data_IF_995514092280
#
_entry.id   IF_995514092280
#
_cell.length_a   1.000
_cell.length_b   1.000
_cell.length_c   1.000
_cell.angle_alpha   90.00
_cell.angle_beta   90.00
_cell.angle_gamma   90.00
#
_symmetry.space_group_name_H-M   'P 1'
#
loop_
_entity.id
_entity.type
_entity.pdbx_description
1 polymer ?
#
# COMPACT_ATOMS: atom_id res chain seq x y z
N UNK A 1 -10.40 37.52 -41.06
CA UNK A 1 -10.93 35.79 -41.00
C UNK A 1 -10.97 35.07 -39.50
N UNK A 2 -10.05 36.29 -38.85
CA UNK A 2 -9.74 35.86 -37.20
C UNK A 2 -11.08 36.98 -36.11
N UNK A 3 -11.57 38.11 -37.10
CA UNK A 3 -12.16 39.01 -35.96
C UNK A 3 -13.52 38.22 -36.20
N UNK A 4 -13.95 37.63 -37.44
CA UNK A 4 -15.44 37.05 -37.53
C UNK A 4 -15.24 35.78 -36.86
N UNK A 5 -14.37 34.64 -36.19
CA UNK A 5 -14.48 34.04 -35.25
C UNK A 5 -14.62 34.41 -34.03
N UNK A 6 -14.14 34.85 -33.48
CA UNK A 6 -13.35 35.86 -32.30
C UNK A 6 -15.44 36.48 -31.89
N UNK A 7 -15.57 37.02 -32.83
CA UNK A 7 -17.07 38.04 -32.45
C UNK A 7 -17.88 36.70 -32.41
N UNK A 8 -17.90 35.96 -32.81
CA UNK A 8 -18.68 34.34 -32.95
C UNK A 8 -18.69 33.62 -31.63
N UNK A 9 -17.21 33.44 -31.12
CA UNK A 9 -17.38 33.25 -29.93
C UNK A 9 -17.69 33.83 -28.71
N UNK A 10 -17.82 34.96 -29.10
CA UNK A 10 -17.85 36.11 -27.98
C UNK A 10 -19.44 36.04 -27.91
N UNK A 11 -20.50 36.22 -28.97
CA UNK A 11 -21.94 36.22 -29.44
C UNK A 11 -21.99 34.71 -28.71
N UNK A 12 -21.96 33.52 -28.92
CA UNK A 12 -22.19 32.38 -27.67
C UNK A 12 -22.21 32.19 -26.63
N UNK A 13 -21.01 32.91 -25.56
CA UNK A 13 -20.94 33.28 -24.73
C UNK A 13 -21.78 34.19 -23.85
N UNK A 14 -22.28 35.43 -24.68
CA UNK A 14 -23.46 36.20 -24.44
C UNK A 14 -24.74 35.99 -24.72
N UNK A 15 -25.03 34.94 -25.17
CA UNK A 15 -25.95 34.06 -25.20
C UNK A 15 -26.15 32.94 -23.94
N UNK A 16 -25.27 32.61 -24.00
CA UNK A 16 -25.02 31.72 -22.64
C UNK A 16 -25.56 32.06 -21.55
N UNK A 17 -24.75 33.32 -21.18
CA UNK A 17 -24.73 34.34 -19.88
C UNK A 17 -26.00 34.79 -19.79
N UNK A 18 -27.11 34.95 -20.76
CA UNK A 18 -28.71 35.35 -20.81
C UNK A 18 -29.21 34.40 -21.06
N UNK A 19 -28.99 33.11 -21.47
CA UNK A 19 -29.65 31.80 -21.21
C UNK A 19 -30.76 31.39 -19.90
N UNK A 20 -30.97 32.31 -19.22
CA UNK A 20 -32.00 32.09 -17.61
C UNK A 20 -33.47 32.66 -18.68
N UNK A 21 -33.88 31.56 -19.15
CA UNK A 21 -35.19 30.98 -19.41
C UNK A 21 -35.19 30.27 -20.15
N UNK A 22 -36.62 29.68 -20.73
CA UNK A 22 -37.15 28.59 -21.83
C UNK A 22 -36.76 28.75 -22.94
N UNK A 23 -36.12 30.02 -23.55
CA UNK A 23 -35.58 30.10 -25.30
C UNK A 23 -33.87 29.57 -24.95
N UNK A 24 -33.72 28.04 -24.97
CA UNK A 24 -32.95 27.55 -25.03
C UNK A 24 -31.86 28.01 -26.23
N UNK A 25 -30.32 27.97 -26.24
CA UNK A 25 -29.42 28.17 -27.14
C UNK A 25 -29.56 27.50 -28.13
N UNK A 26 -28.98 28.07 -29.72
CA UNK A 26 -29.00 27.65 -30.66
C UNK A 26 -27.83 26.33 -30.91
N UNK A 27 -28.66 25.23 -31.67
CA UNK A 27 -27.48 24.54 -31.60
C UNK A 27 -25.97 25.26 -32.25
N UNK A 28 -26.04 26.18 -33.20
CA UNK A 28 -24.76 26.62 -33.59
C UNK A 28 -24.09 27.17 -32.70
N UNK A 29 -24.67 28.04 -31.06
CA UNK A 29 -23.82 28.37 -29.97
C UNK A 29 -23.57 27.25 -29.44
N UNK A 30 -24.15 26.09 -28.93
CA UNK A 30 -23.93 25.18 -28.37
C UNK A 30 -22.84 24.29 -28.92
N UNK A 31 -22.55 24.14 -29.75
CA UNK A 31 -21.10 23.50 -30.27
C UNK A 31 -20.60 24.41 -30.09
N UNK A 32 -20.39 25.40 -30.70
CA UNK A 32 -19.15 26.71 -30.10
C UNK A 32 -18.90 26.77 -28.81
N UNK A 33 -19.94 26.71 -27.91
CA UNK A 33 -19.71 26.81 -26.57
C UNK A 33 -18.63 25.36 -25.83
N UNK A 34 -19.04 24.15 -26.14
CA UNK A 34 -18.52 22.96 -26.41
C UNK A 34 -16.85 23.22 -27.03
N UNK A 35 -16.81 23.72 -27.73
CA UNK A 35 -15.58 24.01 -28.63
C UNK A 35 -14.43 24.53 -27.60
N UNK A 36 -15.29 25.79 -27.28
CA UNK A 36 -14.09 27.06 -25.92
C UNK A 36 -14.19 26.00 -24.59
N UNK A 37 -15.34 25.29 -24.25
CA UNK A 37 -14.98 24.59 -22.77
C UNK A 37 -14.15 23.67 -23.31
N UNK A 38 -14.23 22.88 -24.77
CA UNK A 38 -12.81 21.61 -24.51
C UNK A 38 -11.56 22.26 -24.34
N UNK A 39 -11.46 23.42 -25.13
CA UNK A 39 -10.53 23.66 -25.68
C UNK A 39 -9.90 24.39 -23.94
N UNK A 40 -10.10 25.01 -23.39
CA UNK A 40 -10.10 25.61 -21.90
C UNK A 40 -9.76 24.34 -21.04
N UNK A 41 -10.70 23.57 -21.06
CA UNK A 41 -10.43 22.26 -20.31
C UNK A 41 -9.32 21.76 -20.89
N UNK A 42 -8.89 21.59 -21.94
CA UNK A 42 -7.15 21.17 -22.58
C UNK A 42 -5.95 21.99 -21.91
N UNK A 43 -6.26 23.05 -21.86
CA UNK A 43 -5.35 24.08 -21.65
C UNK A 43 -5.20 24.45 -19.69
N UNK A 44 -6.20 23.46 -19.27
CA UNK A 44 -6.03 23.93 -17.67
C UNK A 44 -5.06 22.13 -17.04
N UNK A 45 -4.71 22.66 -16.05
CA UNK A 45 -3.77 21.27 -15.46
C UNK A 45 -4.95 21.21 -14.20
N UNK A 46 -4.93 19.79 -14.14
CA UNK A 46 -5.69 19.10 -12.73
C UNK A 46 -5.20 17.83 -12.38
N UNK A 47 -5.10 17.80 -11.35
CA UNK A 47 -4.89 16.44 -10.51
C UNK A 47 -5.55 16.10 -8.94
N UNK A 48 -6.30 14.80 -8.96
CA UNK A 48 -7.00 14.78 -7.86
C UNK A 48 -5.70 14.29 -6.56
N UNK A 49 -4.98 13.38 -7.27
CA UNK A 49 -4.34 13.24 -6.20
C UNK A 49 -2.13 13.84 -6.73
N UNK A 50 -2.03 14.58 -5.55
CA UNK A 50 -0.96 14.98 -5.33
C UNK A 50 0.26 15.10 -4.27
N UNK A 51 1.25 14.61 -4.45
CA UNK A 51 2.28 14.73 -3.26
C UNK A 51 2.15 15.34 -2.55
N UNK A 52 2.15 14.95 -1.00
CA UNK A 52 2.77 16.02 -0.11
C UNK A 52 3.53 16.47 -0.08
N UNK A 53 4.05 17.66 0.54
CA UNK A 53 5.34 18.49 1.12
C UNK A 53 6.09 17.74 2.01
N UNK A 54 5.19 17.28 3.20
CA UNK A 54 5.45 16.52 4.34
C UNK A 54 5.51 14.81 4.25
N UNK A 55 6.28 14.22 5.17
CA UNK A 55 6.40 12.79 4.85
C UNK A 55 5.45 12.41 5.85
N UNK A 56 4.63 10.85 5.08
CA UNK A 56 3.31 10.58 6.32
C UNK A 56 3.63 10.08 7.37
N UNK A 57 2.81 10.48 8.85
CA UNK A 57 3.77 9.68 9.95
C UNK A 57 3.67 8.30 9.83
N UNK A 58 4.36 7.34 11.01
CA UNK A 58 4.04 5.70 10.25
C UNK A 58 2.87 5.47 10.72
N UNK A 59 1.68 5.98 11.83
CA UNK A 59 0.47 5.60 11.90
C UNK A 59 -0.14 5.60 10.55
N UNK A 60 -0.23 6.88 9.77
CA UNK A 60 -0.76 7.29 8.43
C UNK A 60 -0.68 5.54 7.47
N UNK A 61 0.90 5.72 7.87
CA UNK A 61 1.55 4.81 6.56
C UNK A 61 1.26 3.45 6.73
N UNK A 62 0.70 2.81 7.58
CA UNK A 62 0.25 1.91 8.54
C UNK A 62 -1.06 1.61 7.94
N UNK A 63 -2.11 2.21 8.13
CA UNK A 63 -3.22 2.38 7.75
C UNK A 63 -3.62 2.47 6.23
N UNK A 64 -2.30 2.85 6.05
CA UNK A 64 -2.48 2.56 3.93
C UNK A 64 -1.79 1.38 3.94
N UNK A 65 -1.28 0.93 4.24
CA UNK A 65 -0.66 -0.46 4.12
C UNK A 65 -1.47 -1.56 4.14
N UNK A 66 -2.01 -0.86 5.58
CA UNK A 66 -3.34 -2.11 5.86
C UNK A 66 -4.48 -2.21 4.38
N UNK A 67 -4.95 -0.86 3.62
CA UNK A 67 -6.28 -0.66 2.65
C UNK A 67 -4.86 -1.49 1.61
N UNK A 68 -3.78 -1.60 1.20
CA UNK A 68 -3.15 -2.25 -0.15
C UNK A 68 -3.07 -3.99 0.50
N UNK A 69 -3.21 -3.74 1.62
CA UNK A 69 -2.48 -5.54 1.67
C UNK A 69 -3.55 -6.29 2.28
N UNK A 70 -5.35 -5.75 2.33
CA UNK A 70 -6.06 -6.37 2.57
C UNK A 70 -6.91 -6.55 1.15
N UNK A 71 -6.86 -5.33 0.11
CA UNK A 71 -7.37 -5.03 -1.04
C UNK A 71 -6.75 -6.16 -2.01
N UNK A 72 -5.10 -6.68 -2.05
CA UNK A 72 -4.62 -7.89 -2.42
C UNK A 72 -5.07 -9.11 -1.84
N UNK A 73 -5.40 -9.30 -0.65
CA UNK A 73 -5.71 -10.23 0.13
C UNK A 73 -7.11 -10.59 -0.62
N UNK A 74 -7.88 -9.54 -1.03
CA UNK A 74 -9.80 -10.00 -1.64
C UNK A 74 -9.11 -10.02 -2.72
N UNK A 75 -8.26 -9.85 -3.85
CA UNK A 75 -8.26 -9.43 -4.96
C UNK A 75 -8.72 -8.29 -5.32
N UNK A 76 -8.94 -7.43 -4.86
CA UNK A 76 -9.85 -6.02 -5.26
C UNK A 76 -8.91 -5.01 -6.32
N UNK A 77 -9.01 -3.84 -6.73
CA UNK A 77 -7.97 -3.16 -7.34
C UNK A 77 -7.49 -2.29 -6.16
N UNK A 78 -6.15 -2.32 -5.86
CA UNK A 78 -5.97 -1.45 -4.64
C UNK A 78 -5.76 -0.12 -5.09
N UNK A 79 -5.92 0.62 -6.04
CA UNK A 79 -6.28 2.44 -6.32
C UNK A 79 -7.39 2.63 -5.99
N UNK A 80 -8.47 1.42 -6.57
CA UNK A 80 -10.00 1.88 -6.04
C UNK A 80 -10.13 1.90 -4.44
N UNK A 81 -9.52 1.13 -4.17
CA UNK A 81 -9.63 0.54 -2.40
C UNK A 81 -9.21 2.07 -1.72
N UNK A 82 -7.70 1.90 -2.07
CA UNK A 82 -7.37 3.40 -1.68
C UNK A 82 -7.94 5.16 -1.94
N UNK A 83 -8.25 4.91 -3.07
CA UNK A 83 -9.23 6.45 -3.18
C UNK A 83 -10.57 5.95 -2.74
N UNK A 84 -11.45 5.01 -1.80
CA UNK A 84 -12.85 5.01 -1.32
C UNK A 84 -11.95 5.01 -0.22
N UNK A 85 -10.70 4.34 0.29
CA UNK A 85 -10.45 4.70 2.37
C UNK A 85 -10.29 5.94 2.77
N UNK A 86 -10.78 7.28 1.97
CA UNK A 86 -10.31 8.96 2.15
C UNK A 86 -8.98 8.73 3.14
N UNK A 87 -8.00 7.91 3.13
CA UNK A 87 -7.08 8.20 3.58
C UNK A 87 -5.88 9.89 2.88
N UNK A 88 -5.69 9.43 1.38
CA UNK A 88 -5.69 10.28 0.82
C UNK A 88 -6.40 11.97 0.77
N UNK A 89 -5.86 12.94 1.10
CA UNK A 89 -6.85 14.29 0.57
C UNK A 89 -6.49 14.02 -0.81
N UNK A 90 -7.93 14.65 -1.28
CA UNK A 90 -8.49 14.70 -3.02
C UNK A 90 -8.37 16.32 -2.72
N UNK A 91 -7.59 16.47 -4.07
CA UNK A 91 -8.24 17.56 -4.75
C UNK A 91 -9.42 17.41 -5.24
N UNK A 92 -10.27 18.98 -4.83
CA UNK A 92 -11.98 19.23 -5.57
C UNK A 92 -11.10 20.09 -6.80
N UNK A 93 -11.93 19.47 -7.98
CA UNK A 93 -11.84 19.62 -9.36
C UNK A 93 -12.99 21.15 -9.87
N UNK A 94 -13.48 21.32 -8.76
CA UNK A 94 -14.04 22.56 -9.08
C UNK A 94 -13.68 23.73 -9.09
N UNK A 95 -12.77 23.96 -7.81
CA UNK A 95 -11.67 25.33 -8.23
C UNK A 95 -10.97 25.41 -9.31
N UNK A 96 -10.53 24.11 -9.81
CA UNK A 96 -9.58 24.41 -11.41
C UNK A 96 -10.49 24.93 -12.21
N UNK A 97 -11.64 24.25 -12.24
CA UNK A 97 -12.20 24.17 -13.35
C UNK A 97 -13.36 25.92 -13.16
N UNK A 98 -13.42 26.32 -12.49
CA UNK A 98 -13.67 28.20 -11.98
C UNK A 98 -12.64 28.51 -12.53
N UNK A 99 -11.39 28.41 -12.17
CA UNK A 99 -10.23 29.03 -12.56
C UNK A 99 -9.50 29.12 -14.54
N UNK A 100 -10.52 28.32 -14.99
CA UNK A 100 -10.58 27.88 -16.45
C UNK A 100 -11.21 28.70 -16.94
N UNK A 101 -12.89 28.64 -16.69
CA UNK A 101 -13.70 29.58 -16.76
C UNK A 101 -13.48 31.12 -16.84
N UNK A 102 -12.73 31.23 -15.56
CA UNK A 102 -12.68 32.90 -15.67
C UNK A 102 -11.51 32.85 -16.48
N UNK A 103 -10.06 31.92 -17.01
CA UNK A 103 -9.65 32.56 -18.17
C UNK A 103 -10.12 32.63 -19.36
N UNK A 104 -10.76 31.97 -19.42
CA UNK A 104 -11.86 32.02 -20.44
C UNK A 104 -12.83 33.10 -20.66
N UNK A 105 -13.40 33.62 -19.88
CA UNK A 105 -14.03 34.64 -20.11
C UNK A 105 -13.15 35.99 -19.88
N UNK A 106 -11.98 35.85 -19.10
CA UNK A 106 -10.94 37.50 -19.66
C UNK A 106 -10.37 37.24 -20.92
N UNK A 107 -10.66 36.38 -21.84
CA UNK A 107 -10.18 36.23 -22.77
C UNK A 107 -11.14 37.01 -24.01
N UNK A 108 -12.23 37.34 -23.62
CA UNK A 108 -13.66 37.68 -24.32
C UNK A 108 -13.71 39.08 -23.62
N UNK A 109 -12.81 39.34 -22.40
CA UNK A 109 -13.83 40.56 -21.28
C UNK A 109 -14.14 41.98 -22.22
N UNK A 110 -13.57 42.23 -23.68
CA UNK A 110 -13.75 43.44 -24.11
C UNK A 110 -15.29 43.31 -24.93
N UNK A 111 -15.22 42.11 -25.01
CA UNK A 111 -17.02 41.74 -25.72
C UNK A 111 -18.51 41.25 -24.48
N UNK A 112 -17.76 41.03 -23.59
CA UNK A 112 -18.63 40.97 -22.85
C UNK A 112 -19.07 41.90 -21.48
N UNK A 113 -18.12 42.96 -21.83
CA UNK A 113 -18.59 44.81 -21.07
C UNK A 113 -20.05 45.31 -20.59
N UNK A 114 -21.20 44.31 -21.77
CA UNK A 114 -22.48 44.89 -21.56
C UNK A 114 -23.52 43.59 -20.40
N UNK A 115 -22.64 42.75 -20.20
CA UNK A 115 -23.11 42.12 -19.00
C UNK A 115 -23.38 42.31 -17.64
N UNK A 116 -24.64 42.46 -17.14
CA UNK A 116 -24.89 42.85 -15.60
C UNK A 116 -23.57 41.85 -15.34
N UNK A 117 -23.70 42.04 -13.84
CA UNK A 117 -22.63 41.26 -12.66
C UNK A 117 -23.60 40.19 -12.58
N UNK A 118 -24.67 39.82 -12.81
CA UNK A 118 -25.52 38.56 -12.28
C UNK A 118 -25.76 37.42 -14.03
N UNK A 119 -25.31 37.66 -14.94
CA UNK A 119 -25.27 37.15 -16.11
C UNK A 119 -23.79 36.60 -16.12
N UNK A 120 -22.62 37.93 -15.71
CA UNK A 120 -21.43 37.30 -15.56
C UNK A 120 -20.95 36.21 -14.66
N UNK A 121 -21.95 36.46 -13.61
CA UNK A 121 -21.82 35.49 -12.85
C UNK A 121 -22.47 34.15 -12.75
N UNK A 122 -23.38 34.21 -13.95
CA UNK A 122 -23.96 32.88 -14.62
C UNK A 122 -23.19 32.40 -15.28
N UNK A 123 -22.66 32.74 -16.41
CA UNK A 123 -21.80 32.62 -17.37
C UNK A 123 -20.22 31.72 -16.62
N UNK A 124 -19.72 32.04 -15.66
CA UNK A 124 -18.68 31.80 -15.15
C UNK A 124 -19.11 30.37 -14.41
N UNK A 125 -20.58 30.15 -13.86
CA UNK A 125 -20.93 29.08 -13.00
C UNK A 125 -21.00 28.02 -14.10
N UNK A 126 -21.86 28.55 -15.36
CA UNK A 126 -22.09 27.41 -16.29
C UNK A 126 -21.18 26.83 -16.67
N UNK A 127 -20.02 27.90 -17.44
CA UNK A 127 -19.00 27.27 -17.55
C UNK A 127 -18.48 26.28 -16.95
N UNK A 128 -17.81 26.46 -15.63
CA UNK A 128 -17.37 25.99 -14.44
C UNK A 128 -17.90 24.81 -14.53
N UNK A 129 -19.09 24.20 -14.85
CA UNK A 129 -20.43 22.90 -14.85
C UNK A 129 -19.68 22.39 -15.71
N UNK A 130 -19.54 23.17 -17.00
CA UNK A 130 -19.07 21.96 -18.66
C UNK A 130 -17.95 21.70 -18.32
N UNK A 131 -16.96 22.64 -17.74
CA UNK A 131 -14.97 22.21 -17.84
C UNK A 131 -15.31 21.00 -16.92
N UNK A 132 -15.75 21.50 -15.69
CA UNK A 132 -15.47 20.17 -14.45
C UNK A 132 -15.54 18.59 -15.13
N UNK A 133 -16.55 18.23 -15.58
CA UNK A 133 -16.49 16.90 -15.81
C UNK A 133 -15.18 16.37 -17.06
N UNK A 134 -15.04 17.06 -18.12
CA UNK A 134 -13.50 17.37 -18.58
C UNK A 134 -12.32 17.41 -18.53
N UNK A 135 -12.16 18.23 -17.29
CA UNK A 135 -11.24 17.74 -16.47
C UNK A 135 -10.99 16.83 -15.48
N UNK A 136 -12.75 16.07 -15.10
CA UNK A 136 -12.21 14.99 -14.23
C UNK A 136 -12.03 13.88 -14.95
N UNK A 137 -12.41 13.68 -15.97
CA UNK A 137 -11.98 12.86 -17.12
C UNK A 137 -11.25 12.90 -17.86
N UNK A 138 -10.56 13.81 -17.46
CA UNK A 138 -8.83 13.79 -17.86
C UNK A 138 -7.72 12.92 -17.07
N UNK A 139 -8.32 13.61 -15.76
CA UNK A 139 -7.13 13.16 -14.33
C UNK A 139 -6.88 11.67 -14.86
N UNK A 140 -5.54 11.49 -14.98
CA UNK A 140 -5.49 10.16 -15.09
C UNK A 140 -4.34 9.80 -13.83
N UNK A 141 -4.08 10.61 -12.88
CA UNK A 141 -3.63 10.43 -11.45
C UNK A 141 -4.48 9.42 -10.32
N UNK A 142 -3.50 9.06 -9.75
CA UNK A 142 -3.85 7.82 -8.91
C UNK A 142 -3.48 8.22 -7.44
N UNK A 143 -3.99 7.49 -5.87
CA UNK A 143 -3.38 7.38 -4.94
C UNK A 143 -2.33 6.96 -4.24
N UNK A 144 -1.07 6.51 -5.40
CA UNK A 144 -0.15 6.49 -5.53
C UNK A 144 0.71 7.48 -5.93
N UNK A 145 0.07 8.53 -6.78
CA UNK A 145 1.18 9.25 -6.86
C UNK A 145 1.18 10.56 -6.06
N UNK A 146 0.51 10.25 -4.93
CA UNK A 146 0.58 11.12 -3.70
C UNK A 146 1.44 10.90 -2.76
N UNK A 147 1.58 9.36 -3.10
CA UNK A 147 2.90 9.35 -2.01
C UNK A 147 4.31 9.35 -2.75
N UNK A 148 5.00 10.07 -1.71
CA UNK A 148 6.57 10.62 -1.48
C UNK A 148 7.62 9.04 -1.86
N UNK A 149 8.96 9.30 -2.32
CA UNK A 149 9.83 8.19 -1.53
C UNK A 149 10.32 8.18 -0.86
N UNK A 150 9.58 8.84 0.47
CA UNK A 150 10.28 9.22 2.40
C UNK A 150 9.14 8.51 2.50
N UNK A 151 7.95 7.71 2.44
CA UNK A 151 6.81 7.57 2.93
C UNK A 151 6.91 6.03 3.05
N UNK A 152 6.62 5.52 4.44
CA UNK A 152 6.84 4.55 5.07
C UNK A 152 5.87 3.36 5.92
N UNK A 153 5.79 2.58 5.65
CA UNK A 153 4.54 1.46 6.37
C UNK A 153 5.74 0.45 7.19
N UNK A 154 4.97 0.08 8.43
CA UNK A 154 6.00 -1.21 8.80
C UNK A 154 4.82 -2.55 8.29
N UNK A 155 5.53 -3.70 7.69
CA UNK A 155 5.12 -4.55 7.71
C UNK A 155 5.63 -5.97 8.37
N UNK A 156 4.47 -7.28 8.18
CA UNK A 156 5.06 -8.12 9.07
C UNK A 156 4.59 -9.18 8.53
N UNK A 157 5.60 -10.23 7.51
CA UNK A 157 5.24 -11.33 6.86
C UNK A 157 5.23 -12.83 8.64
N UNK A 158 4.15 -13.38 8.57
CA UNK A 158 4.07 -13.54 9.92
C UNK A 158 3.92 -15.49 9.10
N UNK A 159 4.85 -16.24 9.90
CA UNK A 159 5.65 -17.33 9.38
C UNK A 159 4.09 -18.11 10.24
N UNK A 160 3.29 -18.42 9.73
CA UNK A 160 1.82 -19.29 10.22
C UNK A 160 1.56 -20.38 8.67
N UNK A 161 1.05 -21.45 9.18
CA UNK A 161 0.48 -21.90 8.06
C UNK A 161 -1.11 -21.35 7.47
N UNK A 162 -0.70 -21.39 6.00
CA UNK A 162 -1.98 -20.28 5.32
C UNK A 162 -2.98 -21.11 5.81
N UNK A 163 -4.17 -19.59 5.57
CA UNK A 163 -5.34 -19.58 6.01
C UNK A 163 -5.99 -19.90 7.88
N UNK A 164 -4.96 -19.88 8.29
CA UNK A 164 -5.43 -19.73 9.83
C UNK A 164 -5.17 -18.11 10.42
N UNK A 165 -6.24 -17.84 11.44
CA UNK A 165 -6.02 -16.27 12.11
C UNK A 165 -4.89 -16.32 12.27
N UNK A 166 -4.03 -14.80 12.82
CA UNK A 166 -2.84 -15.33 13.36
C UNK A 166 -3.01 -15.79 14.84
N UNK A 167 -4.49 -15.28 15.86
CA UNK A 167 -4.59 -15.71 17.00
C UNK A 167 -4.88 -17.27 16.90
N UNK A 168 -5.29 -18.11 16.18
CA UNK A 168 -4.97 -19.54 16.07
C UNK A 168 -4.38 -20.25 15.53
N UNK A 169 -3.03 -19.75 14.82
CA UNK A 169 -1.59 -20.28 15.13
C UNK A 169 -0.61 -19.93 15.95
N UNK A 170 -1.06 -19.40 17.16
CA UNK A 170 -0.45 -18.97 18.10
C UNK A 170 0.44 -20.19 18.64
N UNK A 171 2.02 -19.74 18.87
CA UNK A 171 2.74 -20.75 19.30
C UNK A 171 2.74 -20.78 21.42
N UNK A 172 2.64 -21.63 21.94
CA UNK A 172 2.25 -21.28 22.88
C UNK A 172 3.42 -21.76 24.16
N UNK A 173 3.26 -21.68 25.66
CA UNK A 173 4.46 -22.28 26.26
C UNK A 173 3.67 -23.18 27.55
N UNK A 174 4.13 -24.81 28.05
CA UNK A 174 3.82 -24.94 28.74
C UNK A 174 3.47 -24.07 30.05
N UNK A 175 4.05 -23.43 30.21
CA UNK A 175 4.94 -22.72 31.51
C UNK A 175 4.23 -21.10 31.58
N UNK A 176 4.32 -20.99 32.74
CA UNK A 176 3.11 -19.70 32.36
C UNK A 176 4.14 -18.15 31.89
N UNK A 177 5.19 -18.30 31.71
CA UNK A 177 5.64 -17.63 31.10
C UNK A 177 6.53 -18.46 29.67
N UNK A 178 6.97 -17.15 28.36
CA UNK A 178 7.55 -18.33 27.34
C UNK A 178 8.87 -18.91 27.86
N UNK A 179 9.12 -20.17 27.63
CA UNK A 179 10.69 -20.83 28.03
C UNK A 179 10.65 -21.64 26.65
N UNK A 180 11.79 -21.75 25.91
CA UNK A 180 12.26 -22.57 24.64
C UNK A 180 11.92 -23.92 24.82
N UNK A 181 12.34 -23.99 26.30
CA UNK A 181 12.29 -25.84 26.36
C UNK A 181 10.86 -26.25 26.59
N UNK A 182 10.02 -25.28 26.47
CA UNK A 182 8.78 -25.57 27.50
C UNK A 182 7.55 -25.20 26.24
N UNK A 183 8.16 -25.12 25.45
CA UNK A 183 6.81 -24.73 23.84
C UNK A 183 6.06 -26.22 23.58
N UNK A 184 5.13 -26.05 23.41
CA UNK A 184 4.00 -27.08 22.97
C UNK A 184 3.88 -27.69 21.25
N UNK A 185 4.44 -28.16 21.15
CA UNK A 185 4.69 -29.16 19.97
C UNK A 185 3.60 -29.21 19.02
N UNK A 186 3.61 -28.22 18.32
CA UNK A 186 2.02 -28.23 17.49
C UNK A 186 3.20 -27.97 16.28
N UNK A 187 1.64 -28.13 14.83
CA UNK A 187 1.80 -28.15 13.42
C UNK A 187 2.18 -26.39 13.27
N UNK A 188 1.70 -25.33 13.94
CA UNK A 188 2.35 -24.15 14.18
C UNK A 188 3.72 -23.68 14.37
N UNK A 189 4.22 -24.29 15.48
CA UNK A 189 5.68 -24.81 16.32
C UNK A 189 6.63 -25.08 14.67
N UNK A 190 5.75 -26.21 14.25
CA UNK A 190 6.98 -26.78 13.37
C UNK A 190 7.20 -26.25 12.11
N UNK A 191 5.57 -25.42 11.09
CA UNK A 191 5.62 -24.19 10.37
C UNK A 191 6.93 -23.52 10.56
N UNK A 192 6.73 -22.94 11.50
CA UNK A 192 7.37 -21.32 11.87
C UNK A 192 8.43 -21.76 11.72
N UNK A 193 9.61 -22.88 12.43
CA UNK A 193 11.18 -23.82 12.62
C UNK A 193 11.07 -24.09 11.07
N UNK A 194 10.60 -24.93 10.00
CA UNK A 194 10.60 -24.59 8.81
C UNK A 194 11.20 -23.35 8.21
N UNK A 195 9.99 -22.14 8.48
CA UNK A 195 10.27 -21.44 7.54
C UNK A 195 11.36 -20.36 8.46
N UNK A 196 11.42 -20.73 9.26
CA UNK A 196 13.40 -20.20 9.77
C UNK A 196 14.56 -21.29 9.35
N UNK A 197 14.07 -22.29 9.16
CA UNK A 197 15.30 -23.39 8.85
C UNK A 197 15.79 -24.47 9.02
N UNK A 198 14.92 -24.47 10.52
CA UNK A 198 14.80 -25.30 11.64
C UNK A 198 13.62 -26.58 10.80
N UNK A 199 14.20 -27.84 11.67
CA UNK A 199 13.57 -29.01 12.30
C UNK A 199 12.79 -29.36 13.26
N UNK A 200 11.74 -29.89 13.61
CA UNK A 200 11.50 -30.40 15.02
C UNK A 200 12.43 -31.02 15.55
N UNK A 201 13.59 -31.74 15.00
CA UNK A 201 14.66 -32.26 15.43
C UNK A 201 15.85 -31.75 15.96
N UNK A 202 15.99 -30.81 15.69
CA UNK A 202 17.42 -29.80 15.25
C UNK A 202 16.48 -28.85 16.84
N UNK A 203 15.24 -28.54 16.83
CA UNK A 203 14.50 -27.65 17.97
C UNK A 203 14.88 -28.62 19.19
N UNK A 204 14.03 -30.00 19.07
CA UNK A 204 14.60 -30.61 20.53
C UNK A 204 15.68 -31.32 21.16
N UNK A 205 16.76 -31.13 19.95
CA UNK A 205 17.84 -31.38 20.22
C UNK A 205 18.85 -30.56 20.74
N UNK A 206 18.55 -29.25 20.35
CA UNK A 206 18.73 -27.94 20.77
C UNK A 206 18.08 -27.12 22.68
N UNK A 207 16.90 -27.49 22.81
CA UNK A 207 16.08 -27.56 23.88
C UNK A 207 15.96 -28.09 24.35
N UNK A 208 16.18 -29.37 24.77
CA UNK A 208 15.57 -30.70 25.38
C UNK A 208 14.18 -30.93 25.55
N UNK A 209 13.19 -30.37 25.02
CA UNK A 209 12.05 -30.51 24.55
C UNK A 209 11.95 -32.06 24.72
N UNK A 210 11.22 -32.45 25.81
CA UNK A 210 10.52 -34.02 25.43
C UNK A 210 9.17 -33.82 25.54
N UNK A 211 8.30 -33.00 25.32
CA UNK A 211 6.75 -32.83 25.46
C UNK A 211 6.11 -33.86 24.16
N UNK A 212 5.32 -34.69 24.42
CA UNK A 212 4.77 -34.71 23.51
C UNK A 212 3.98 -33.72 22.45
N UNK A 213 4.07 -34.22 21.37
CA UNK A 213 3.37 -33.96 19.83
C UNK A 213 1.92 -33.57 19.77
N UNK A 214 1.16 -32.74 19.85
CA UNK A 214 0.02 -32.50 20.24
C UNK A 214 -0.73 -32.66 19.17
N UNK A 215 -1.18 -33.96 19.20
CA UNK A 215 -2.19 -34.02 17.40
C UNK A 215 -3.25 -33.37 17.57
N UNK A 216 -3.61 -32.53 16.43
CA UNK A 216 -5.05 -32.71 16.33
C UNK A 216 -6.05 -34.05 16.39
N UNK A 217 -7.48 -33.78 16.62
CA UNK A 217 -7.83 -35.21 16.98
C UNK A 217 -7.95 -36.50 15.72
N UNK A 218 -7.14 -36.83 15.97
CA UNK A 218 -6.61 -38.21 15.09
C UNK A 218 -5.81 -38.27 15.05
N UNK A 219 -5.14 -39.82 14.58
CA UNK A 219 -3.88 -40.68 14.62
C UNK A 219 -3.21 -40.09 13.47
N UNK A 220 -3.06 -38.59 13.38
CA UNK A 220 -1.91 -38.18 11.79
C UNK A 220 -0.70 -37.93 12.88
N UNK A 221 0.13 -38.12 12.13
CA UNK A 221 2.00 -37.82 12.19
C UNK A 221 1.62 -36.31 12.10
N UNK A 222 2.26 -34.91 12.74
CA UNK A 222 2.44 -33.64 12.02
C UNK A 222 3.29 -33.68 11.15
N UNK A 223 2.17 -33.51 10.39
CA UNK A 223 2.40 -32.97 8.47
C UNK A 223 3.85 -32.40 8.14
N UNK A 224 4.77 -32.49 7.73
CA UNK A 224 5.71 -31.61 7.16
C UNK A 224 4.98 -30.75 6.42
N UNK A 225 5.52 -29.43 6.74
CA UNK A 225 4.66 -28.26 5.83
C UNK A 225 5.03 -28.42 4.38
N UNK A 226 4.62 -27.43 3.56
CA UNK A 226 4.10 -27.66 2.31
C UNK A 226 4.91 -27.21 0.99
N UNK A 227 6.36 -26.41 2.26
CA UNK A 227 7.55 -26.44 1.52
C UNK A 227 8.07 -26.29 1.58
N UNK A 228 9.44 -25.87 0.67
CA UNK A 228 10.69 -26.61 0.81
C UNK A 228 11.52 -25.83 1.99
N UNK A 229 11.89 -26.53 2.85
CA UNK A 229 12.69 -26.00 3.72
C UNK A 229 14.25 -25.19 3.23
N UNK A 230 14.61 -23.86 4.15
CA UNK A 230 15.33 -23.08 3.44
C UNK A 230 16.75 -23.93 3.66
N UNK A 231 17.93 -24.16 3.03
CA UNK A 231 18.94 -24.92 3.18
C UNK A 231 20.30 -24.20 3.82
N UNK A 232 20.31 -22.79 4.17
CA UNK A 232 20.23 -21.83 5.04
C UNK A 232 19.34 -21.17 5.97
N UNK A 233 19.72 -21.63 7.48
CA UNK A 233 18.87 -20.62 8.20
C UNK A 233 18.35 -19.07 8.68
N UNK A 234 17.58 -18.26 8.74
CA UNK A 234 17.41 -17.09 9.21
C UNK A 234 18.41 -16.44 10.02
N UNK A 235 18.33 -17.44 10.95
CA UNK A 235 19.19 -16.79 12.37
C UNK A 235 20.08 -18.00 12.96
N UNK A 236 20.16 -17.94 14.06
CA UNK A 236 20.83 -19.10 15.03
C UNK A 236 19.92 -20.01 15.55
N UNK A 237 19.89 -20.96 15.68
CA UNK A 237 18.82 -21.47 16.91
C UNK A 237 19.31 -20.95 18.45
N UNK A 238 20.09 -19.96 19.23
CA UNK A 238 20.42 -19.99 19.93
C UNK A 238 19.66 -18.07 19.92
N UNK A 239 19.41 -17.34 18.81
CA UNK A 239 19.08 -16.23 18.90
C UNK A 239 16.95 -16.75 18.48
N UNK A 240 17.25 -17.58 17.82
CA UNK A 240 15.90 -18.24 18.06
C UNK A 240 15.36 -18.50 19.79
N UNK A 241 16.23 -19.19 20.49
CA UNK A 241 16.12 -19.11 22.37
C UNK A 241 15.71 -17.72 22.64
N UNK A 242 16.54 -17.12 22.34
CA UNK A 242 16.71 -15.39 23.34
C UNK A 242 15.84 -14.86 22.87
N UNK A 243 15.09 -14.89 21.20
CA UNK A 243 13.65 -14.10 21.26
C UNK A 243 12.69 -15.23 22.15
N UNK A 244 12.40 -16.48 22.34
CA UNK A 244 11.76 -17.22 23.10
C UNK A 244 11.65 -16.63 24.41
N UNK A 245 12.79 -16.87 24.97
CA UNK A 245 13.00 -16.83 26.39
C UNK A 245 12.36 -15.20 26.78
N UNK A 246 12.85 -14.04 25.93
CA UNK A 246 12.72 -12.92 26.06
C UNK A 246 11.35 -12.32 25.70
N UNK A 247 9.99 -13.14 24.67
CA UNK A 247 9.15 -13.29 24.42
C UNK A 247 8.18 -12.62 25.82
N UNK A 248 7.33 -11.63 25.94
CA UNK A 248 6.68 -11.06 27.13
C UNK A 248 4.90 -11.46 27.22
N UNK A 249 4.75 -12.77 26.24
CA UNK A 249 3.75 -13.12 26.12
C UNK A 249 4.18 -14.68 26.05
N UNK A 250 3.30 -15.17 26.51
CA UNK A 250 3.06 -16.95 26.74
C UNK A 250 2.41 -17.31 25.30
N UNK A 251 1.67 -16.50 24.42
CA UNK A 251 1.36 -16.62 23.25
C UNK A 251 2.13 -15.94 22.28
N UNK A 252 3.05 -16.39 21.18
CA UNK A 252 3.27 -15.71 20.04
C UNK A 252 3.65 -15.99 18.82
N UNK A 253 3.72 -15.08 17.72
CA UNK A 253 4.36 -15.30 16.62
C UNK A 253 5.83 -15.72 16.12
N UNK A 254 6.17 -16.49 14.99
CA UNK A 254 7.56 -15.27 14.23
C UNK A 254 7.20 -14.79 13.48
N UNK A 255 7.56 -13.63 13.07
CA UNK A 255 7.46 -12.79 12.20
C UNK A 255 8.82 -11.95 11.43
N UNK A 256 8.69 -11.82 10.00
CA UNK A 256 10.01 -11.00 9.78
C UNK A 256 9.15 -9.59 9.33
N UNK A 257 9.57 -8.92 10.43
CA UNK A 257 9.72 -7.39 10.33
C UNK A 257 10.13 -6.60 9.04
N UNK A 258 10.09 -5.55 8.91
CA UNK A 258 10.71 -4.53 8.23
C UNK A 258 9.73 -3.19 7.81
N UNK A 259 10.51 -2.19 7.54
CA UNK A 259 9.79 -1.21 7.31
C UNK A 259 9.91 -0.67 6.01
N UNK A 260 8.96 -1.07 5.01
CA UNK A 260 8.88 -0.75 3.66
C UNK A 260 8.37 0.80 2.96
N UNK A 261 9.06 1.11 1.88
CA UNK A 261 8.21 2.24 0.80
C UNK A 261 6.83 1.79 0.55
N UNK A 262 5.94 2.58 0.94
CA UNK A 262 4.58 2.16 0.67
C UNK A 262 4.55 1.80 -0.77
N UNK A 263 4.95 3.14 -1.68
CA UNK A 263 4.88 2.54 -3.12
C UNK A 263 5.15 1.30 -3.50
N UNK A 264 6.20 0.22 -2.77
CA UNK A 264 6.59 -1.01 -2.86
C UNK A 264 5.53 -1.66 -2.94
N UNK A 265 4.75 -1.89 -2.09
CA UNK A 265 3.48 -2.36 -1.32
C UNK A 265 2.61 -2.38 -2.60
N UNK A 266 1.86 -1.40 -3.71
CA UNK A 266 0.93 -1.17 -4.34
C UNK A 266 0.88 -2.20 -5.41
N UNK A 267 2.26 -2.46 -6.12
CA UNK A 267 2.40 -3.54 -7.32
C UNK A 267 2.55 -5.17 -6.71
N UNK A 268 2.31 -5.43 -5.74
CA UNK A 268 2.77 -6.79 -5.08
C UNK A 268 1.78 -7.70 -5.60
N UNK A 269 1.82 -8.94 -6.02
CA UNK A 269 1.18 -9.81 -5.94
C UNK A 269 1.27 -10.86 -4.84
N UNK A 270 0.45 -10.83 -4.41
CA UNK A 270 0.65 -12.33 -2.98
C UNK A 270 0.14 -13.50 -3.38
N UNK A 271 0.49 -14.12 -4.74
CA UNK A 271 0.61 -15.07 -5.11
C UNK A 271 1.55 -15.24 -5.67
N UNK A 272 2.99 -14.49 -5.08
CA UNK A 272 3.92 -14.69 -5.84
C UNK A 272 5.08 -14.08 -4.54
N UNK A 273 6.61 -15.12 -4.68
CA UNK A 273 7.33 -14.72 -3.75
C UNK A 273 7.79 -13.23 -3.72
N UNK A 274 7.94 -13.03 -2.53
CA UNK A 274 8.29 -11.97 -1.76
C UNK A 274 9.34 -11.68 -1.71
N UNK A 275 10.66 -10.81 -1.58
CA UNK A 275 12.09 -10.81 -1.16
C UNK A 275 12.15 -9.07 -0.42
N UNK A 276 12.32 -9.39 0.97
CA UNK A 276 12.56 -8.37 1.57
C UNK A 276 14.27 -8.29 1.28
N UNK A 277 14.79 -7.02 1.23
CA UNK A 277 16.03 -6.56 1.06
C UNK A 277 17.17 -6.57 2.33
N UNK A 278 16.18 -6.69 3.36
CA UNK A 278 16.66 -6.89 5.42
C UNK A 278 15.51 -6.87 5.43
N UNK A 279 15.52 -7.73 7.06
CA UNK A 279 14.28 -8.02 7.96
C UNK A 279 14.87 -8.00 9.31
N UNK A 280 14.24 -7.74 9.89
CA UNK A 280 14.35 -8.57 11.56
C UNK A 280 13.07 -9.67 11.50
N UNK A 281 14.20 -10.82 12.56
CA UNK A 281 13.31 -11.99 12.69
C UNK A 281 12.53 -11.37 14.57
N UNK A 282 11.78 -11.59 14.45
CA UNK A 282 10.97 -11.09 16.22
C UNK A 282 9.80 -12.39 16.37
N UNK A 283 9.68 -12.45 17.58
CA UNK A 283 8.28 -12.40 18.51
C UNK A 283 7.29 -11.81 18.03
N UNK A 284 5.89 -11.58 18.03
CA UNK A 284 4.96 -10.92 17.90
C UNK A 284 3.36 -11.69 18.86
N UNK A 285 3.25 -10.82 19.46
CA UNK A 285 2.03 -11.42 19.95
C UNK A 285 0.63 -10.94 19.76
N UNK A 286 -0.35 -11.51 18.71
CA UNK A 286 -1.23 -11.18 18.00
C UNK A 286 -2.84 -10.46 18.77
N UNK A 287 -2.63 -11.37 20.30
CA UNK A 287 -4.02 -10.68 21.06
C UNK A 287 -3.84 -9.25 22.00
N UNK A 288 -2.60 -8.51 22.00
CA UNK A 288 -2.41 -7.48 22.40
C UNK A 288 -0.89 -6.70 21.61
N UNK A 289 -0.95 -7.28 20.27
CA UNK A 289 0.32 -6.55 19.08
C UNK A 289 1.76 -6.42 19.84
N UNK A 290 2.23 -6.93 21.04
CA UNK A 290 3.06 -6.81 21.67
C UNK A 290 4.24 -7.46 20.53
N UNK A 291 5.74 -6.58 20.42
CA UNK A 291 6.57 -7.05 19.82
C UNK A 291 7.60 -7.23 20.63
N UNK A 292 8.64 -8.31 20.77
CA UNK A 292 9.88 -8.91 21.69
C UNK A 292 11.01 -9.44 20.59
N UNK A 293 12.23 -8.51 20.67
CA UNK A 293 13.51 -9.04 20.30
C UNK A 293 13.65 -9.08 18.80
N UNK A 294 14.43 -8.85 18.42
CA UNK A 294 14.75 -8.72 16.94
C UNK A 294 15.95 -8.93 16.29
N UNK A 295 15.96 -9.72 15.99
CA UNK A 295 17.26 -9.98 15.21
C UNK A 295 17.12 -9.82 13.37
N UNK A 296 17.95 -9.34 13.42
CA UNK A 296 18.67 -8.63 11.98
C UNK A 296 18.72 -9.78 10.93
N UNK A 297 18.57 -9.78 9.84
CA UNK A 297 18.51 -11.01 8.69
C UNK A 297 18.92 -10.62 7.30
N UNK A 298 19.66 -10.86 6.87
CA UNK A 298 20.21 -10.38 5.55
C UNK A 298 18.53 -10.24 4.53
N UNK A 299 18.91 -10.38 3.44
CA UNK A 299 17.83 -10.49 2.08
C UNK A 299 17.32 -11.84 2.60
N UNK A 300 15.62 -11.87 2.14
CA UNK A 300 14.74 -12.85 2.84
C UNK A 300 13.70 -13.32 1.62
N UNK A 301 13.89 -14.00 0.57
CA UNK A 301 12.93 -14.68 0.34
C UNK A 301 11.58 -15.28 0.78
N UNK A 302 10.35 -14.83 1.07
CA UNK A 302 8.87 -15.52 1.51
C UNK A 302 8.49 -16.21 0.42
N UNK A 303 7.75 -17.03 0.62
CA UNK A 303 6.50 -17.45 -0.47
C UNK A 303 5.11 -17.61 0.26
N UNK A 304 4.09 -17.33 -0.16
CA UNK A 304 2.74 -17.69 0.24
C UNK A 304 2.61 -18.41 0.51
N UNK A 305 2.91 -20.05 0.56
CA UNK A 305 3.10 -21.04 1.72
C UNK A 305 3.76 -20.60 3.12
N UNK A 306 4.85 -19.97 3.40
CA UNK A 306 5.22 -20.24 3.97
C UNK A 306 4.53 -18.84 5.00
N UNK A 307 3.26 -18.48 5.30
CA UNK A 307 3.14 -17.26 5.41
C UNK A 307 1.98 -16.33 4.91
N UNK A 308 1.94 -14.91 5.66
CA UNK A 308 0.92 -13.87 4.90
C UNK A 308 1.83 -12.76 5.60
N UNK A 309 1.75 -11.76 4.38
CA UNK A 309 2.08 -10.75 4.66
C UNK A 309 0.94 -9.45 5.13
N UNK A 310 1.53 -8.75 5.85
CA UNK A 310 0.55 -8.25 6.84
C UNK A 310 0.65 -6.79 7.56
N UNK A 311 0.02 -5.29 7.63
CA UNK A 311 0.08 -4.59 8.06
C UNK A 311 0.06 -4.53 9.63
N UNK A 312 0.68 -3.93 10.84
CA UNK A 312 0.49 -3.70 12.05
C UNK A 312 -0.63 -2.82 12.19
N UNK A 313 -1.50 -2.12 11.47
CA UNK A 313 -2.10 -1.19 11.69
C UNK A 313 -3.48 -1.82 12.75
N UNK A 314 -3.77 -2.69 12.32
CA UNK A 314 -5.23 -2.78 13.57
C UNK A 314 -4.38 -3.33 15.01
N UNK A 315 -3.10 -3.04 14.98
CA UNK A 315 -2.81 -3.98 16.59
C UNK A 315 -2.02 -2.35 17.04
N UNK A 316 -0.80 -2.61 18.01
CA UNK A 316 -0.11 -1.79 18.06
C UNK A 316 1.01 -2.06 17.75
N UNK A 317 1.69 -0.98 16.82
CA UNK A 317 2.93 -1.14 16.02
C UNK A 317 3.99 -1.30 16.46
N UNK A 318 5.49 -2.25 16.52
CA UNK A 318 6.20 -2.26 17.52
C UNK A 318 6.93 -0.86 17.47
N UNK A 319 6.44 -0.07 17.10
CA UNK A 319 7.47 1.20 17.08
C UNK A 319 6.41 2.05 18.44
N UNK A 320 5.18 1.87 18.51
CA UNK A 320 4.57 2.44 19.15
C UNK A 320 4.75 1.93 20.48
N UNK A 321 4.91 0.39 20.52
CA UNK A 321 5.18 -0.35 21.50
C UNK A 321 7.06 -0.25 22.39
N UNK A 322 7.73 -0.63 21.43
CA UNK A 322 8.84 -0.45 21.11
C UNK A 322 9.79 0.86 21.34
N UNK A 323 9.84 1.37 20.98
CA UNK A 323 10.53 2.82 20.74
C UNK A 323 11.80 2.41 19.71
N UNK A 324 11.44 1.37 18.46
CA UNK A 324 11.90 0.78 17.70
C UNK A 324 12.96 2.19 16.81
N UNK A 325 14.17 1.78 16.98
CA UNK A 325 15.23 2.87 16.17
C UNK A 325 14.51 2.34 14.40
N UNK A 326 13.78 3.04 13.83
CA UNK A 326 13.58 3.23 12.83
C UNK A 326 14.19 2.66 11.57
N UNK A 327 15.21 3.61 11.23
CA UNK A 327 16.29 2.92 10.09
C UNK A 327 17.11 1.68 10.08
N UNK A 328 17.40 1.32 11.70
CA UNK A 328 17.64 -0.22 11.44
C UNK A 328 16.71 -1.29 10.58
N UNK A 329 15.44 -1.21 10.68
CA UNK A 329 14.26 -1.75 9.84
C UNK A 329 14.10 -1.08 8.80
N UNK A 330 14.92 -0.08 8.19
CA UNK A 330 14.22 0.41 6.48
C UNK A 330 14.69 -0.55 5.61
N UNK A 331 13.49 -1.18 5.04
CA UNK A 331 14.13 -2.33 3.53
C UNK A 331 13.11 -1.94 2.22
N UNK A 332 13.66 -2.11 1.52
CA UNK A 332 13.37 -2.74 0.11
C UNK A 332 12.82 -4.14 0.18
N UNK A 333 11.25 -3.65 -0.56
CA UNK A 333 10.51 -5.16 -1.27
C UNK A 333 10.13 -4.90 -2.00
N UNK A 334 10.19 -6.23 -2.87
CA UNK A 334 10.13 -6.67 -4.24
C UNK A 334 9.69 -8.01 -4.27
N UNK A 335 9.43 -8.04 -5.86
CA UNK A 335 9.37 -9.38 -6.44
C UNK A 335 10.05 -9.66 -7.77
N UNK A 336 11.08 -10.88 -7.65
CA UNK A 336 11.70 -10.53 -8.20
C UNK A 336 11.25 -11.28 -9.67
N UNK A 337 11.25 -10.65 -10.82
CA UNK A 337 11.26 -11.72 -12.18
C UNK A 337 11.69 -12.66 -12.06
N UNK A 338 11.77 -14.18 -13.16
CA UNK A 338 12.16 -14.97 -12.98
C UNK A 338 13.63 -15.09 -13.41
N UNK A 339 14.52 -15.68 -12.65
CA UNK A 339 15.94 -15.65 -13.03
C UNK A 339 16.42 -15.62 -14.38
N UNK A 340 16.47 -14.12 -14.93
CA UNK A 340 17.79 -14.21 -15.71
C UNK A 340 18.71 -14.77 -15.28
N UNK A 341 19.53 -15.72 -16.53
CA UNK A 341 20.57 -15.71 -16.46
C UNK A 341 21.85 -15.19 -16.23
N UNK A 342 22.59 -15.10 -15.67
CA UNK A 342 23.85 -14.49 -15.78
C UNK A 342 24.23 -14.72 -16.17
N UNK A 343 24.32 -14.84 -17.60
CA UNK A 343 25.44 -15.23 -18.85
C UNK A 343 26.79 -14.22 -18.10
N UNK A 344 27.58 -15.12 -17.71
CA UNK A 344 28.81 -15.33 -17.74
C UNK A 344 29.27 -14.02 -18.98
N UNK A 345 30.08 -12.96 -19.04
CA UNK A 345 30.85 -12.56 -20.19
C UNK A 345 31.79 -12.60 -19.36
N UNK A 346 32.66 -12.51 -19.08
CA UNK A 346 34.31 -12.43 -18.47
C UNK A 346 34.97 -13.20 -19.35
N UNK A 347 35.29 -13.01 -20.70
CA UNK A 347 36.14 -13.13 -21.52
C UNK A 347 36.35 -12.11 -22.55
N UNK A 348 36.82 -11.39 -22.29
CA UNK A 348 37.44 -10.13 -23.60
C UNK A 348 38.51 -9.03 -22.69
N UNK A 349 39.84 -9.52 -22.57
CA UNK A 349 40.53 -8.56 -21.81
C UNK A 349 42.11 -9.27 -21.74
N UNK A 350 43.09 -9.26 -22.98
CA UNK A 350 44.21 -9.27 -23.11
C UNK A 350 45.33 -9.18 -22.05
N UNK A 351 46.00 -10.30 -22.41
CA UNK A 351 47.59 -10.17 -21.86
C UNK A 351 48.04 -10.58 -22.86
#
# INVERSE_FOLDING_TARGET
MTDTMTDACAGALVALARAAGDDGLSPADEVRIDELVAEAAAAAWYCAFEPSRDCLTLKQGNAIAEVILDAHASCEDVHAALATSSLFPRNEVWPAAREAAHDLVRRYDEYLQDLTRREHAALLSELACRIEPLLADADTSTPGDALSSCDRAEVLFVLSPKGKHPLDASITSHRPWPEFAEMYVTEDLVHALAALGYTLGDYRKASGNGHASERPRGKVLIGRPDFPRRPTPLCSLEAVREMVDNACSTNFLFVLYAMVPIAQLIDLDPARPVTFSRAAIATWDPWNGTFHDAVSVPAVTVTPAMGTLMSPARWYSPDHICGLVHSWYTADIGQGGEGGCELNTSACGRG
#
